data_IF_952658453473
#
_entry.id   IF_952658453473
#
_cell.length_a   1.000
_cell.length_b   1.000
_cell.length_c   1.000
_cell.angle_alpha   90.00
_cell.angle_beta   90.00
_cell.angle_gamma   90.00
#
_symmetry.space_group_name_H-M   'P 1'
#
loop_
_entity.id
_entity.type
_entity.pdbx_description
1 polymer ?
#
# COMPACT_ATOMS: atom_id res chain seq x y z
N UNK A 1 -11.22 -14.74 4.95
CA UNK A 1 -10.44 -13.36 4.76
C UNK A 1 -11.03 -12.90 3.39
N UNK A 2 -11.57 -11.50 3.22
CA UNK A 2 -11.58 -10.85 2.32
C UNK A 2 -9.97 -10.19 1.59
N UNK A 3 -9.56 -10.48 0.57
CA UNK A 3 -8.74 -9.62 0.20
C UNK A 3 -8.36 -8.41 -0.04
N UNK A 4 -9.48 -7.96 -0.09
CA UNK A 4 -9.44 -6.45 -0.12
C UNK A 4 -9.49 -5.48 0.72
N UNK A 5 -10.39 -5.81 1.53
CA UNK A 5 -10.13 -5.08 3.08
C UNK A 5 -9.18 -5.47 3.43
N UNK A 6 -7.94 -6.68 3.44
CA UNK A 6 -6.88 -6.95 4.44
C UNK A 6 -5.99 -5.79 3.60
N UNK A 7 -5.94 -5.93 2.53
CA UNK A 7 -5.00 -4.88 1.10
C UNK A 7 -5.58 -3.60 2.05
N UNK A 8 -6.46 -2.85 1.70
CA UNK A 8 -6.99 -1.65 2.30
C UNK A 8 -6.20 -1.48 3.93
N UNK A 9 -6.60 -2.04 4.68
CA UNK A 9 -5.89 -2.54 5.90
C UNK A 9 -3.99 -2.05 6.39
N UNK A 10 -3.93 -2.94 5.24
CA UNK A 10 -2.15 -2.79 5.03
C UNK A 10 -1.80 -1.66 4.37
N UNK A 11 -2.26 -1.57 3.55
CA UNK A 11 -2.42 0.35 3.16
C UNK A 11 -2.34 1.04 4.14
N UNK A 12 -3.12 0.97 5.13
CA UNK A 12 -3.87 2.51 5.93
C UNK A 12 -2.39 2.14 7.38
N UNK A 13 -1.71 0.79 7.44
CA UNK A 13 -0.89 0.66 7.99
C UNK A 13 0.91 0.87 8.42
N UNK A 14 0.90 1.37 6.53
CA UNK A 14 1.65 2.02 5.95
C UNK A 14 2.88 3.05 7.04
N UNK A 15 4.10 3.22 7.45
CA UNK A 15 4.38 3.79 8.48
C UNK A 15 3.79 3.70 9.65
N UNK A 16 3.59 3.02 10.24
CA UNK A 16 2.69 2.68 11.33
C UNK A 16 3.23 1.30 11.74
N UNK A 17 3.39 0.21 11.18
CA UNK A 17 4.21 -1.33 11.25
C UNK A 17 5.81 -0.88 10.80
N UNK A 18 6.51 -1.60 11.05
CA UNK A 18 7.54 -2.20 10.98
C UNK A 18 7.70 -2.50 9.10
N UNK A 19 8.26 -2.01 8.08
CA UNK A 19 8.11 -2.44 6.60
C UNK A 19 8.83 -3.93 6.72
N UNK A 20 9.60 -4.39 7.31
CA UNK A 20 9.88 -6.12 6.89
C UNK A 20 8.73 -6.73 7.45
N UNK A 21 7.52 -5.82 9.17
CA UNK A 21 6.30 -6.81 8.82
C UNK A 21 5.67 -6.84 7.90
N UNK A 22 5.66 -5.57 7.20
CA UNK A 22 4.50 -5.07 6.29
C UNK A 22 4.49 -5.63 4.79
N UNK A 23 5.57 -5.87 4.10
CA UNK A 23 5.98 -6.63 3.40
C UNK A 23 5.72 -7.81 3.49
N UNK A 24 5.81 -8.56 4.51
CA UNK A 24 5.35 -10.21 4.39
C UNK A 24 4.35 -10.02 4.51
N UNK A 25 3.08 -9.53 5.40
CA UNK A 25 1.97 -9.36 5.36
C UNK A 25 1.67 -9.61 3.67
N UNK A 26 1.75 -8.55 3.08
CA UNK A 26 1.50 -8.33 1.96
C UNK A 26 1.75 -9.56 0.93
N UNK A 27 2.64 -10.09 0.56
CA UNK A 27 3.51 -10.75 0.09
C UNK A 27 2.40 -12.30 0.41
N UNK A 28 1.91 -12.95 1.50
CA UNK A 28 1.30 -14.00 1.91
C UNK A 28 0.01 -13.41 1.14
N UNK A 29 -0.54 -12.10 1.61
CA UNK A 29 -1.73 -11.59 0.56
C UNK A 29 -1.70 -12.01 -0.60
N UNK A 30 -0.83 -11.22 -1.28
CA UNK A 30 -0.37 -11.47 -2.60
C UNK A 30 -0.67 -12.98 -2.83
N UNK A 31 0.21 -13.86 -2.16
CA UNK A 31 -0.03 -15.11 -2.40
C UNK A 31 -1.13 -16.38 -2.08
N UNK A 32 -2.38 -15.67 -1.73
CA UNK A 32 -3.32 -16.27 -1.25
C UNK A 32 -3.59 -17.14 -0.07
N UNK A 33 -2.19 -16.59 0.73
CA UNK A 33 -2.18 -17.56 2.38
C UNK A 33 -2.68 -16.81 3.10
N UNK A 34 -4.17 -16.56 3.42
CA UNK A 34 -4.90 -16.03 4.05
C UNK A 34 -4.77 -16.63 5.97
N UNK A 35 -4.53 -18.00 6.13
CA UNK A 35 -4.12 -18.26 7.44
C UNK A 35 -3.06 -17.34 8.17
N UNK A 36 -1.98 -17.74 7.59
CA UNK A 36 -0.70 -16.22 7.97
C UNK A 36 -1.01 -15.03 8.21
N UNK A 37 -2.43 -14.20 7.14
CA UNK A 37 -2.19 -12.76 7.64
C UNK A 37 -2.87 -13.03 8.79
N UNK A 38 -4.23 -13.39 8.62
CA UNK A 38 -5.42 -13.74 9.91
C UNK A 38 -4.74 -14.08 11.16
N UNK A 39 -3.45 -14.67 11.15
CA UNK A 39 -3.02 -15.07 12.39
C UNK A 39 -1.89 -13.87 13.26
N UNK A 40 -1.01 -13.41 12.17
CA UNK A 40 -0.62 -12.83 12.07
C UNK A 40 -0.20 -11.09 12.23
N UNK A 41 -1.17 -10.48 11.85
CA UNK A 41 -1.34 -9.38 11.72
C UNK A 41 -2.06 -8.97 12.65
N UNK A 42 -3.05 -9.31 13.98
CA UNK A 42 -3.18 -8.94 15.23
C UNK A 42 -2.04 -8.77 16.16
N UNK A 43 -1.27 -9.88 16.27
CA UNK A 43 -0.15 -10.29 17.01
C UNK A 43 1.31 -8.80 16.57
N UNK A 44 1.12 -8.67 15.36
CA UNK A 44 1.92 -8.04 14.51
C UNK A 44 1.71 -5.82 14.87
N UNK A 45 0.16 -6.21 15.50
CA UNK A 45 -0.31 -4.82 16.10
C UNK A 45 0.20 -4.59 17.25
N UNK A 46 -0.45 -5.75 18.18
CA UNK A 46 -0.22 -6.25 19.37
C UNK A 46 1.24 -5.30 19.56
N UNK A 47 2.26 -6.61 19.00
CA UNK A 47 3.58 -6.41 19.56
C UNK A 47 4.32 -5.10 19.19
N UNK A 48 4.08 -4.66 17.95
CA UNK A 48 4.57 -3.38 17.82
C UNK A 48 4.00 -2.15 18.48
N UNK A 49 2.83 -2.42 19.34
CA UNK A 49 2.12 -1.54 19.96
C UNK A 49 1.58 -0.52 18.86
N UNK A 50 0.89 -0.77 17.74
CA UNK A 50 0.22 -0.01 16.43
C UNK A 50 -0.63 0.04 17.10
N UNK A 51 -1.81 1.51 17.03
CA UNK A 51 -3.13 1.28 17.34
C UNK A 51 -3.77 1.47 16.29
N UNK A 52 -5.15 1.17 16.07
CA UNK A 52 -6.39 1.36 14.62
C UNK A 52 -6.76 2.19 15.65
N UNK A 53 -7.85 2.90 14.11
CA UNK A 53 -9.25 3.74 14.06
C UNK A 53 -10.34 2.87 14.17
N UNK A 54 -10.97 3.50 14.60
CA UNK A 54 -12.34 2.42 14.28
C UNK A 54 -12.73 1.90 12.80
N UNK A 55 -12.39 2.69 12.08
CA UNK A 55 -12.74 2.01 10.20
C UNK A 55 -11.78 1.18 10.04
N UNK A 56 -10.15 1.11 10.63
CA UNK A 56 -9.14 0.18 10.49
C UNK A 56 -9.34 -1.02 11.31
N UNK A 57 -10.47 -1.17 12.48
CA UNK A 57 -10.56 -2.19 13.65
C UNK A 57 -12.04 -2.72 12.76
N UNK A 58 -12.94 -2.48 11.97
CA UNK A 58 -13.81 -2.87 10.91
C UNK A 58 -12.80 -3.58 9.92
N UNK A 59 -11.99 -3.01 9.21
CA UNK A 59 -11.09 -3.83 8.37
C UNK A 59 -10.06 -5.19 9.18
N UNK A 60 -10.08 -4.83 10.03
CA UNK A 60 -8.98 -5.97 10.68
C UNK A 60 -10.28 -6.68 11.55
N UNK A 61 -11.15 -6.73 11.74
CA UNK A 61 -12.25 -7.87 12.31
C UNK A 61 -12.38 -8.49 10.87
N UNK A 62 -12.75 -8.22 9.65
CA UNK A 62 -13.12 -8.83 8.53
C UNK A 62 -11.92 -9.63 8.13
N UNK A 63 -10.58 -9.19 8.71
CA UNK A 63 -9.54 -9.74 7.89
C UNK A 63 -9.09 -10.80 8.66
N UNK A 64 -9.01 -11.00 10.29
CA UNK A 64 -8.45 -11.51 10.69
C UNK A 64 -9.79 -12.45 11.62
N UNK A 65 -11.27 -12.63 10.67
CA UNK A 65 -11.73 -14.02 11.04
C UNK A 65 -12.04 -14.41 12.59
N UNK A 66 -12.39 -13.10 13.23
CA UNK A 66 -13.03 -13.47 14.50
C UNK A 66 -11.78 -13.41 15.74
N UNK A 67 -10.63 -13.73 15.35
CA UNK A 67 -9.92 -13.32 16.42
C UNK A 67 -9.94 -12.80 17.49
N UNK A 68 -9.75 -13.35 18.72
CA UNK A 68 -9.89 -12.69 20.19
C UNK A 68 -9.12 -11.65 20.32
N UNK A 69 -7.76 -11.85 19.33
CA UNK A 69 -6.76 -10.52 19.81
C UNK A 69 -7.14 -9.18 19.12
N UNK A 70 -8.26 -9.39 17.95
CA UNK A 70 -8.89 -7.78 17.65
C UNK A 70 -9.14 -7.06 18.70
N UNK A 71 -9.96 -7.61 19.86
CA UNK A 71 -10.03 -7.24 20.93
C UNK A 71 -9.24 -6.28 21.92
N UNK A 72 -8.30 -6.78 21.19
CA UNK A 72 -7.06 -6.36 22.29
C UNK A 72 -6.48 -5.53 21.63
N UNK A 73 -6.14 -4.87 20.51
CA UNK A 73 -5.50 -4.33 19.70
C UNK A 73 -6.07 -2.47 20.35
N UNK A 74 -5.17 -2.00 20.79
CA UNK A 74 -5.20 -0.53 21.14
C UNK A 74 -5.99 -0.02 19.86
N UNK A 75 -6.39 1.38 20.92
CA UNK A 75 -7.25 2.56 19.75
C UNK A 75 -6.14 3.45 19.02
N UNK A 76 -6.13 3.81 17.81
CA UNK A 76 -4.88 4.65 18.09
C UNK A 76 -5.25 6.19 18.59
N UNK A 77 -4.26 6.49 19.09
CA UNK A 77 -4.47 7.62 20.18
C UNK A 77 -3.95 8.92 19.41
N UNK A 78 -2.96 8.86 18.74
CA UNK A 78 -2.26 9.97 17.69
C UNK A 78 -1.77 9.28 16.68
N UNK A 79 -2.22 9.96 15.79
CA UNK A 79 -1.47 9.80 14.28
C UNK A 79 0.10 10.30 14.37
N UNK A 80 0.96 9.45 14.23
CA UNK A 80 2.87 9.51 14.04
C UNK A 80 2.56 10.55 12.87
N UNK A 81 3.51 11.54 13.03
CA UNK A 81 4.03 12.39 12.37
C UNK A 81 4.50 11.49 10.47
N UNK A 82 3.86 12.09 9.50
CA UNK A 82 4.37 11.38 8.43
C UNK A 82 6.09 11.80 8.35
N UNK A 83 6.56 10.28 7.29
CA UNK A 83 8.54 10.97 7.38
C UNK A 83 8.61 11.98 6.09
N UNK A 84 9.43 12.42 6.31
CA UNK A 84 10.16 13.03 4.94
C UNK A 84 10.28 12.05 3.87
N UNK A 85 9.99 12.35 2.31
CA UNK A 85 9.96 12.05 1.14
C UNK A 85 10.64 12.14 0.21
N UNK A 86 11.58 12.16 -0.61
CA UNK A 86 12.47 12.73 -1.60
C UNK A 86 11.83 11.76 -2.93
N UNK A 87 12.10 12.60 -3.93
CA UNK A 87 12.09 12.33 -5.44
C UNK A 87 13.08 11.40 -5.71
N UNK A 88 12.82 10.29 -6.76
CA UNK A 88 13.58 9.41 -6.78
C UNK A 88 14.98 9.89 -8.16
N UNK A 89 16.20 9.51 -7.86
CA UNK A 89 17.18 10.30 -8.87
C UNK A 89 16.63 9.43 -10.09
N UNK A 90 17.73 10.66 -11.30
CA UNK A 90 17.47 10.56 -12.12
C UNK A 90 19.10 10.06 -12.52
N UNK A 91 19.09 9.15 -13.92
CA UNK A 91 17.50 8.49 -14.90
C UNK A 91 16.98 7.44 -13.83
N UNK A 92 16.11 6.74 -14.22
CA UNK A 92 15.61 6.00 -13.71
C UNK A 92 16.46 4.73 -14.02
N UNK A 93 16.28 3.85 -13.22
CA UNK A 93 17.16 2.44 -13.01
C UNK A 93 16.39 1.50 -13.23
N UNK A 94 16.96 0.01 -13.67
CA UNK A 94 16.76 -0.85 -14.16
C UNK A 94 15.05 -1.19 -13.18
N UNK A 95 15.49 -1.33 -11.54
CA UNK A 95 13.93 -1.66 -11.05
C UNK A 95 13.03 -0.56 -11.54
N UNK A 96 13.13 0.56 -11.60
CA UNK A 96 12.05 1.70 -11.84
C UNK A 96 11.15 1.07 -13.20
N UNK A 97 12.47 0.93 -14.21
CA UNK A 97 11.57 0.56 -15.91
C UNK A 97 11.12 -0.40 -15.64
N UNK A 98 11.50 -1.28 -14.78
CA UNK A 98 10.38 -2.78 -14.46
C UNK A 98 9.40 -2.85 -13.63
N UNK A 99 9.04 -1.73 -13.01
CA UNK A 99 8.48 -1.18 -12.61
C UNK A 99 7.33 -0.95 -13.24
N UNK A 100 7.40 0.25 -13.88
CA UNK A 100 6.55 0.70 -15.13
C UNK A 100 6.29 -0.09 -15.96
N UNK A 101 6.90 -1.35 -16.59
CA UNK A 101 6.40 -2.18 -17.64
C UNK A 101 5.63 -3.03 -17.06
N UNK A 102 5.40 -3.47 -15.78
CA UNK A 102 4.10 -4.54 -14.90
C UNK A 102 3.19 -3.55 -14.53
N UNK A 103 3.30 -2.06 -14.38
CA UNK A 103 2.45 -1.40 -14.03
C UNK A 103 1.60 -0.84 -15.49
N UNK A 104 2.69 -0.82 -16.62
CA UNK A 104 1.81 0.00 -17.79
C UNK A 104 0.68 -1.72 -18.10
N UNK A 105 1.40 -2.59 -17.95
CA UNK A 105 0.78 -3.74 -18.10
C UNK A 105 -0.56 -4.36 -17.48
N UNK A 106 -0.71 -3.84 -16.42
CA UNK A 106 -1.64 -3.63 -15.36
C UNK A 106 -3.22 -2.99 -15.74
N UNK A 107 -4.25 -4.01 -15.39
CA UNK A 107 -5.47 -3.17 -15.96
C UNK A 107 -5.95 -2.48 -14.70
N UNK A 108 -6.28 -1.04 -14.49
CA UNK A 108 -6.91 -0.21 -14.10
C UNK A 108 -5.65 0.73 -13.54
N UNK A 109 -4.89 0.50 -13.28
CA UNK A 109 -3.65 1.47 -13.37
C UNK A 109 -3.32 2.72 -13.65
N UNK A 110 -3.16 3.65 -12.81
CA UNK A 110 -3.44 5.43 -13.70
C UNK A 110 -1.81 5.74 -13.73
N UNK A 111 -0.74 5.52 -12.42
CA UNK A 111 0.00 6.22 -12.39
C UNK A 111 0.73 5.45 -11.44
N UNK A 112 2.15 5.49 -11.69
CA UNK A 112 3.38 5.15 -10.89
C UNK A 112 4.42 6.56 -10.66
N UNK A 113 4.56 6.30 -8.98
CA UNK A 113 5.55 6.99 -8.75
C UNK A 113 6.75 6.99 -8.02
N UNK A 114 7.96 7.33 -7.99
CA UNK A 114 8.97 6.79 -7.52
C UNK A 114 9.53 7.60 -6.07
N UNK A 115 9.33 7.53 -5.01
CA UNK A 115 9.77 7.89 -3.76
C UNK A 115 11.11 7.30 -3.10
N UNK A 116 11.45 8.38 -2.25
CA UNK A 116 12.90 7.88 -1.45
C UNK A 116 12.76 8.39 -0.09
N UNK A 117 12.60 7.42 0.89
CA UNK A 117 12.51 8.06 2.26
C UNK A 117 13.97 7.66 2.65
N UNK A 118 14.81 8.60 3.13
CA UNK A 118 16.02 8.24 3.28
C UNK A 118 16.54 7.03 2.43
N UNK A 119 17.00 6.02 2.57
CA UNK A 119 17.77 5.11 1.57
C UNK A 119 16.72 3.84 0.76
N UNK A 120 15.33 4.17 1.62
CA UNK A 120 14.52 3.07 0.98
C UNK A 120 13.86 3.57 0.19
N UNK A 121 13.65 2.82 -1.13
CA UNK A 121 12.74 3.20 -2.22
C UNK A 121 11.18 2.71 -1.48
N UNK A 122 10.27 3.86 -2.19
CA UNK A 122 8.96 3.51 -2.27
C UNK A 122 8.16 3.96 -3.61
N UNK A 123 7.64 2.60 -4.15
CA UNK A 123 6.62 2.61 -4.80
C UNK A 123 5.48 2.96 -4.68
N UNK A 124 4.49 4.14 -5.18
CA UNK A 124 2.91 4.56 -4.91
C UNK A 124 2.67 4.02 -6.50
N UNK A 125 1.51 3.30 -6.29
CA UNK A 125 0.72 3.48 -8.04
C UNK A 125 -0.33 3.52 -7.38
N UNK A 126 -1.45 4.33 -8.44
CA UNK A 126 -3.03 4.86 -8.41
C UNK A 126 -3.57 3.67 -8.81
N UNK A 127 -4.53 3.03 -8.43
CA UNK A 127 -5.48 2.32 -9.08
C UNK A 127 -4.86 0.80 -9.36
N UNK A 128 -5.35 0.12 -10.15
CA UNK A 128 -5.44 -1.30 -10.46
C UNK A 128 -5.96 -2.40 -9.67
N UNK A 129 -6.61 -3.32 -10.66
CA UNK A 129 -7.26 -4.43 -10.31
C UNK A 129 -6.83 -5.26 -9.48
N UNK A 130 -7.13 -5.78 -8.90
CA UNK A 130 -6.14 -6.79 -7.68
C UNK A 130 -5.52 -6.34 -6.90
N UNK A 131 -5.32 -5.24 -6.27
CA UNK A 131 -4.39 -4.15 -5.82
C UNK A 131 -3.06 -5.31 -5.28
N UNK A 132 -3.72 -5.91 -4.15
CA UNK A 132 -2.69 -6.58 -3.67
C UNK A 132 -1.74 -7.70 -4.65
N UNK A 133 -2.51 -8.62 -5.91
CA UNK A 133 -1.67 -9.04 -6.58
C UNK A 133 -0.44 -8.06 -7.46
N UNK A 134 -0.95 -6.85 -7.67
CA UNK A 134 0.20 -5.94 -8.56
C UNK A 134 1.12 -5.82 -7.41
N UNK A 135 0.87 -5.33 -5.98
CA UNK A 135 1.63 -5.39 -4.64
C UNK A 135 2.88 -6.52 -4.49
N UNK A 136 2.45 -7.51 -4.47
CA UNK A 136 3.32 -8.69 -4.29
C UNK A 136 4.25 -8.99 -5.69
N UNK A 137 3.73 -8.61 -6.82
CA UNK A 137 4.33 -8.99 -8.12
C UNK A 137 5.42 -7.69 -8.39
N UNK A 138 5.07 -6.24 -7.84
CA UNK A 138 6.21 -5.41 -7.44
C UNK A 138 7.31 -5.30 -6.99
N UNK A 139 6.63 -6.11 -5.19
CA UNK A 139 7.80 -6.37 -4.29
C UNK A 139 8.64 -7.67 -4.53
N UNK A 140 8.45 -8.42 -5.32
CA UNK A 140 9.52 -9.42 -5.87
C UNK A 140 10.05 -9.13 -6.79
N UNK A 141 9.75 -7.92 -7.89
CA UNK A 141 10.84 -6.90 -8.89
C UNK A 141 12.05 -6.93 -8.43
N UNK A 142 11.22 -5.57 -7.24
CA UNK A 142 12.53 -4.79 -6.27
C UNK A 142 13.11 -5.93 -5.60
N UNK A 143 12.56 -7.04 -5.16
CA UNK A 143 13.35 -7.73 -4.28
C UNK A 143 14.53 -8.63 -5.00
N UNK A 144 14.28 -8.93 -6.77
CA UNK A 144 15.66 -9.55 -7.29
C UNK A 144 15.85 -8.21 -7.58
N UNK A 145 16.11 -6.88 -7.81
CA UNK A 145 17.11 -5.45 -7.66
C UNK A 145 17.64 -5.54 -6.48
N UNK A 146 17.73 -6.27 -5.72
CA UNK A 146 18.29 -6.00 -4.10
C UNK A 146 17.51 -5.05 -3.26
N UNK A 147 16.46 -4.90 -3.48
CA UNK A 147 15.93 -4.80 -2.24
C UNK A 147 15.56 -5.78 -1.17
N UNK A 148 15.49 -5.78 0.06
CA UNK A 148 15.07 -6.55 0.93
C UNK A 148 13.53 -6.37 1.80
N UNK A 149 13.19 -5.29 2.04
CA UNK A 149 12.34 -4.57 2.40
C UNK A 149 11.38 -3.99 1.41
N UNK A 150 10.84 -4.10 0.24
CA UNK A 150 10.09 -3.44 -0.79
C UNK A 150 9.21 -2.95 -0.32
N UNK A 151 9.18 -1.38 -0.14
CA UNK A 151 7.99 -0.29 -0.11
C UNK A 151 7.21 -0.31 -0.98
N UNK A 152 5.97 -1.02 -1.14
CA UNK A 152 4.79 -0.43 -2.31
C UNK A 152 3.42 0.10 -2.21
N UNK A 153 3.05 0.99 -2.66
CA UNK A 153 1.87 1.08 -2.04
C UNK A 153 0.74 1.42 -2.75
N UNK A 154 0.00 0.47 -3.22
CA UNK A 154 -1.20 0.64 -4.36
C UNK A 154 -2.02 1.10 -3.42
N UNK A 155 -2.46 2.03 -3.94
CA UNK A 155 -4.10 2.90 -3.65
C UNK A 155 -4.80 2.48 -4.38
N UNK A 156 -6.00 3.04 -3.80
CA UNK A 156 -7.13 2.97 -4.98
C UNK A 156 -6.83 3.84 -6.38
N UNK A 157 -7.80 3.67 -6.93
CA UNK A 157 -8.11 5.27 -8.16
C UNK A 157 -8.95 6.21 -7.70
N UNK A 158 -8.23 7.35 -7.57
CA UNK A 158 -8.85 8.36 -7.50
C UNK A 158 -10.30 9.08 -8.46
N UNK A 159 -10.58 7.95 -9.69
CA UNK A 159 -12.09 7.99 -10.28
C UNK A 159 -13.28 6.87 -9.86
N UNK A 160 -13.71 7.36 -9.09
CA UNK A 160 -14.82 6.08 -8.99
C UNK A 160 -15.88 6.19 -10.36
N UNK A 161 -15.88 4.80 -10.79
CA UNK A 161 -16.86 4.60 -12.11
C UNK A 161 -18.20 5.18 -11.75
N UNK A 162 -18.71 6.31 -12.17
CA UNK A 162 -20.19 6.74 -11.97
C UNK A 162 -21.36 5.53 -12.15
N UNK A 163 -21.54 5.14 -10.73
CA UNK A 163 -22.60 4.39 -10.10
C UNK A 163 -22.80 3.75 -9.00
N UNK A 164 -21.36 3.61 -8.36
CA UNK A 164 -21.09 3.07 -7.00
C UNK A 164 -22.05 3.89 -5.89
N UNK A 165 -22.88 3.02 -5.61
CA UNK A 165 -23.63 3.37 -4.69
C UNK A 165 -22.67 3.67 -2.86
N UNK A 166 -22.00 4.73 -2.52
CA UNK A 166 -21.47 5.05 -0.96
C UNK A 166 -20.95 3.82 -0.60
N UNK A 167 -19.66 3.56 -1.29
CA UNK A 167 -18.51 3.17 -0.70
C UNK A 167 -17.87 4.64 0.14
N UNK A 168 -17.65 4.70 1.29
CA UNK A 168 -16.62 5.56 2.10
C UNK A 168 -15.48 5.89 0.90
N UNK A 169 -14.95 7.17 0.39
CA UNK A 169 -13.89 6.95 -0.62
C UNK A 169 -12.76 7.34 -0.01
N UNK A 170 -11.67 6.61 -0.41
CA UNK A 170 -10.65 6.32 0.74
C UNK A 170 -9.52 7.74 0.81
N UNK A 171 -9.56 8.38 1.73
CA UNK A 171 -8.68 9.00 2.08
C UNK A 171 -7.14 8.67 2.15
N UNK A 172 -6.29 8.90 1.64
CA UNK A 172 -5.09 8.40 1.77
C UNK A 172 -4.53 8.87 3.10
N UNK A 173 -4.15 8.21 4.31
CA UNK A 173 -3.13 8.47 5.26
C UNK A 173 -2.47 9.35 4.92
N UNK A 174 -2.01 9.92 6.49
CA UNK A 174 -0.67 11.52 5.95
C UNK A 174 1.07 10.61 5.11
N UNK A 175 1.09 9.65 5.88
CA UNK A 175 1.99 8.95 4.97
C UNK A 175 1.95 8.93 3.86
N UNK A 176 1.18 8.37 2.75
CA UNK A 176 0.64 7.67 1.79
C UNK A 176 0.87 9.92 0.73
N UNK A 177 0.22 10.68 1.74
CA UNK A 177 0.34 12.12 0.76
C UNK A 177 1.35 12.60 1.19
N UNK A 178 1.99 12.51 1.66
CA UNK A 178 3.58 12.95 1.96
C UNK A 178 4.11 12.37 1.09
N UNK A 179 4.17 10.92 0.46
CA UNK A 179 4.73 9.91 -0.41
C UNK A 179 4.64 10.73 -1.64
N UNK A 180 3.23 11.23 -1.49
CA UNK A 180 2.92 11.36 -3.12
C UNK A 180 3.51 12.57 -3.49
N UNK A 181 3.66 13.90 -2.33
CA UNK A 181 4.08 15.29 -2.86
C UNK A 181 5.33 15.24 -2.95
N UNK A 182 5.96 14.19 -2.03
CA UNK A 182 7.68 14.31 -2.06
C UNK A 182 8.06 13.28 -3.19
N UNK A 183 7.57 12.55 -4.27
CA UNK A 183 7.40 11.41 -5.39
C UNK A 183 7.74 12.35 -6.28
N UNK A 184 8.49 11.50 -7.32
CA UNK A 184 8.19 11.73 -9.08
C UNK A 184 7.19 10.80 -9.60
N UNK A 185 6.53 11.47 -10.64
CA UNK A 185 5.66 10.72 -11.46
C UNK A 185 6.72 9.82 -12.26
N UNK A 186 7.02 8.39 -12.76
CA UNK A 186 7.57 8.40 -13.45
C UNK A 186 6.77 7.50 -14.86
N UNK A 187 5.81 7.22 -14.48
CA UNK A 187 4.97 6.45 -15.79
C UNK A 187 3.30 7.09 -15.46
N UNK A 188 2.67 7.55 -16.67
CA UNK A 188 1.02 7.88 -16.35
C UNK A 188 0.49 7.27 -17.12
N UNK A 189 -0.51 6.81 -17.27
CA UNK A 189 -1.42 6.05 -18.44
C UNK A 189 -2.00 7.31 -19.19
N UNK A 190 -1.74 7.02 -20.44
CA UNK A 190 -1.74 8.05 -21.89
C UNK A 190 -3.62 8.11 -21.82
N UNK A 191 -3.53 9.52 -21.87
CA UNK A 191 -4.87 9.79 -21.57
C UNK A 191 -5.80 10.82 -20.52
N UNK A 192 -4.62 10.13 -19.22
CA UNK A 192 -5.12 10.83 -18.21
C UNK A 192 -4.64 12.17 -17.90
N UNK A 193 -3.08 12.43 -18.84
CA UNK A 193 -2.80 14.39 -18.62
C UNK A 193 -3.38 15.17 -19.24
N UNK A 194 -4.59 15.01 -19.35
CA UNK A 194 -5.34 16.23 -20.29
C UNK A 194 -5.96 16.93 -19.70
N UNK A 195 -6.81 17.17 -18.52
CA UNK A 195 -6.84 18.10 -17.89
C UNK A 195 -6.84 18.80 -16.65
N UNK A 196 -6.08 19.83 -17.45
CA UNK A 196 -5.74 21.00 -16.44
C UNK A 196 -5.02 22.05 -17.61
N UNK A 197 -5.54 22.85 -17.91
CA UNK A 197 -5.56 24.14 -18.17
C UNK A 197 -6.74 24.90 -17.88
#
# INVERSE_FOLDING_TARGET
MEAAAAHELLVRLAGRLPDDVLWRLRDWLAAGAAGPVETLLPRALLRNRVGVTDGERELLAATAGGSRLVDAVLPLSVEPPAPSFAPAPEPADLATLGAMAVVAGHRGTEELRDARRGRQRVLVVSGGDRPWELTGTLQRLLRVHGDRTPCVEVLPAETEPAGSSVRRRFEPPAYHQAAIVGSRPVWARPGLLSVTS
#
